data_IF_862524938632
#
_entry.id   IF_862524938632
#
_cell.length_a   1.000
_cell.length_b   1.000
_cell.length_c   1.000
_cell.angle_alpha   90.00
_cell.angle_beta   90.00
_cell.angle_gamma   90.00
#
_symmetry.space_group_name_H-M   'P 1'
#
loop_
_entity.id
_entity.type
_entity.pdbx_description
1 polymer ?
#
# COMPACT_ATOMS: atom_id res chain seq x y z
N UNK A 1 27.59 -12.17 -33.95
CA UNK A 1 25.82 -11.58 -33.18
C UNK A 1 25.70 -12.63 -31.91
N UNK A 2 25.43 -12.53 -30.94
CA UNK A 2 24.93 -13.37 -29.84
C UNK A 2 24.24 -11.99 -28.98
N UNK A 3 22.89 -12.20 -29.35
CA UNK A 3 21.59 -12.15 -28.51
C UNK A 3 21.78 -12.46 -27.45
N UNK A 4 22.27 -11.42 -26.40
CA UNK A 4 21.80 -12.11 -24.67
C UNK A 4 20.82 -11.90 -24.55
N UNK A 5 19.38 -12.72 -24.55
CA UNK A 5 18.07 -12.93 -23.50
C UNK A 5 18.08 -11.99 -21.83
N UNK A 6 16.97 -11.21 -22.13
CA UNK A 6 16.81 -11.12 -20.43
C UNK A 6 15.95 -11.43 -19.99
N UNK A 7 16.62 -12.05 -18.77
CA UNK A 7 15.84 -12.98 -18.30
C UNK A 7 15.14 -12.22 -16.95
N UNK A 8 14.09 -11.50 -16.78
CA UNK A 8 13.37 -10.50 -15.76
C UNK A 8 12.38 -11.53 -15.21
N UNK A 9 12.73 -11.89 -14.01
CA UNK A 9 12.50 -12.75 -13.10
C UNK A 9 10.79 -12.35 -12.29
N UNK A 10 9.98 -12.98 -13.53
CA UNK A 10 8.75 -13.05 -13.34
C UNK A 10 7.91 -13.73 -11.71
N UNK A 11 7.94 -12.92 -10.83
CA UNK A 11 7.57 -13.39 -9.23
C UNK A 11 6.64 -13.20 -9.05
N UNK A 12 5.38 -13.43 -9.52
CA UNK A 12 3.93 -12.99 -8.99
C UNK A 12 2.79 -14.19 -10.04
N UNK A 13 2.99 -15.16 -9.28
CA UNK A 13 1.72 -16.09 -9.27
C UNK A 13 0.36 -15.58 -9.26
N UNK A 14 -0.40 -15.32 -10.26
CA UNK A 14 -2.21 -14.93 -9.58
C UNK A 14 -2.67 -16.32 -9.75
N UNK A 15 -2.19 -16.37 -8.32
CA UNK A 15 -3.31 -17.22 -7.55
C UNK A 15 -4.72 -15.70 -7.04
N UNK A 16 -5.20 -15.71 -8.01
CA UNK A 16 -6.55 -14.58 -7.53
C UNK A 16 -7.00 -15.32 -5.76
N UNK A 17 -6.62 -15.11 -4.39
CA UNK A 17 -7.44 -15.50 -3.52
C UNK A 17 -8.88 -15.64 -3.68
N UNK A 18 -9.33 -16.80 -3.75
CA UNK A 18 -11.00 -17.18 -3.33
C UNK A 18 -11.18 -15.54 -2.15
N UNK A 19 -12.99 -14.96 -2.74
CA UNK A 19 -13.12 -14.38 -2.03
C UNK A 19 -13.35 -14.81 -0.61
N UNK A 20 -12.53 -14.62 0.51
CA UNK A 20 -12.70 -14.59 2.03
C UNK A 20 -12.54 -13.11 2.53
N UNK A 21 -13.42 -12.77 3.66
CA UNK A 21 -13.42 -11.37 3.97
C UNK A 21 -11.35 -11.00 3.71
N UNK A 22 -11.18 -9.62 3.14
CA UNK A 22 -10.02 -9.08 3.38
C UNK A 22 -9.65 -8.53 4.50
N UNK A 23 -8.26 -8.18 4.61
CA UNK A 23 -7.65 -7.90 5.96
C UNK A 23 -8.49 -6.60 6.43
N UNK A 24 -9.20 -6.21 5.49
CA UNK A 24 -10.16 -4.97 6.37
C UNK A 24 -11.60 -5.06 5.73
N UNK A 25 -12.43 -5.53 6.38
CA UNK A 25 -13.84 -5.99 6.02
C UNK A 25 -14.81 -4.66 5.50
N UNK A 26 -13.88 -3.27 5.89
CA UNK A 26 -15.11 -2.13 5.55
C UNK A 26 -14.08 -2.20 3.97
N UNK A 27 -13.29 -2.41 2.96
CA UNK A 27 -12.72 -2.09 1.75
C UNK A 27 -12.94 -3.25 1.22
N UNK A 28 -13.53 -2.92 0.07
CA UNK A 28 -14.16 -4.15 -0.94
C UNK A 28 -13.50 -3.31 -2.29
N UNK A 29 -12.89 -4.09 -3.19
CA UNK A 29 -12.87 -3.49 -4.42
C UNK A 29 -13.88 -2.78 -4.93
N UNK A 30 -13.79 -1.66 -5.52
CA UNK A 30 -15.03 -0.59 -5.97
C UNK A 30 -15.51 -0.24 -5.28
N UNK A 31 -15.33 -0.15 -3.67
CA UNK A 31 -15.96 0.99 -2.98
C UNK A 31 -15.79 2.33 -2.88
N UNK A 32 -16.35 3.32 -3.62
CA UNK A 32 -16.06 4.49 -3.36
C UNK A 32 -15.42 5.24 -2.06
N UNK A 33 -14.31 5.75 -1.86
CA UNK A 33 -14.28 6.99 -0.61
C UNK A 33 -13.60 8.34 -0.90
N UNK A 34 -15.42 8.99 -1.35
CA UNK A 34 -15.14 10.52 -1.72
C UNK A 34 -14.73 10.28 -3.29
N UNK A 35 -14.40 10.95 -3.75
CA UNK A 35 -13.66 11.05 -5.39
C UNK A 35 -12.36 9.89 -5.90
N UNK A 36 -12.03 9.22 -4.44
CA UNK A 36 -11.23 7.84 -4.88
C UNK A 36 -12.37 6.74 -4.96
N UNK A 37 -11.58 5.54 -5.58
CA UNK A 37 -12.12 3.69 -5.78
C UNK A 37 -11.13 3.48 -5.01
N UNK A 38 -11.40 2.10 -4.22
CA UNK A 38 -10.68 1.16 -3.72
C UNK A 38 -10.55 0.24 -5.09
N UNK A 39 -9.51 0.24 -5.98
CA UNK A 39 -9.02 -0.67 -6.79
C UNK A 39 -8.78 -1.77 -5.95
N UNK A 40 -7.73 -2.00 -5.08
CA UNK A 40 -7.67 -3.51 -4.62
C UNK A 40 -7.22 -3.27 -3.12
N UNK A 41 -7.50 -4.58 -2.10
CA UNK A 41 -6.65 -4.81 -1.03
C UNK A 41 -5.83 -6.01 -1.19
N UNK A 42 -4.78 -5.49 -0.54
CA UNK A 42 -3.76 -6.89 -1.16
C UNK A 42 -3.98 -7.82 0.32
N UNK A 43 -3.26 -8.98 0.36
CA UNK A 43 -3.07 -9.86 1.58
C UNK A 43 -1.58 -9.02 2.37
N UNK A 44 -1.40 -9.48 3.57
CA UNK A 44 -0.12 -8.84 4.35
C UNK A 44 0.79 -9.32 3.35
N UNK A 45 1.89 -8.07 2.82
CA UNK A 45 2.73 -7.98 1.83
C UNK A 45 4.13 -7.34 2.89
N UNK A 46 5.26 -8.28 2.81
CA UNK A 46 6.51 -7.77 3.87
C UNK A 46 6.06 -6.51 5.13
N UNK A 47 5.24 -6.90 5.77
CA UNK A 47 4.59 -6.58 7.02
C UNK A 47 3.64 -5.66 6.90
N UNK A 48 2.95 -4.90 5.75
CA UNK A 48 1.92 -3.71 5.51
C UNK A 48 0.92 -4.62 5.07
N UNK A 49 -0.31 -3.97 4.57
CA UNK A 49 -1.45 -4.04 3.52
C UNK A 49 -0.77 -3.29 2.61
N UNK A 50 -1.20 -3.84 1.38
CA UNK A 50 -1.12 -2.69 0.68
C UNK A 50 -2.87 -2.70 -0.15
N UNK A 51 -2.92 -1.27 -0.38
CA UNK A 51 -4.12 -0.74 -0.48
C UNK A 51 -4.05 0.22 -1.68
N UNK A 52 -4.36 -0.51 -3.15
CA UNK A 52 -4.69 0.53 -4.35
C UNK A 52 -5.69 1.28 -4.52
N UNK A 53 -5.94 2.70 -5.07
CA UNK A 53 -6.09 3.64 -4.76
C UNK A 53 -6.59 3.64 -6.07
N UNK A 54 -7.69 4.54 -6.74
CA UNK A 54 -7.41 5.36 -7.75
C UNK A 54 -8.18 6.58 -7.50
N UNK A 55 -7.24 7.61 -8.21
CA UNK A 55 -8.14 9.07 -8.31
C UNK A 55 -9.25 8.93 -9.22
N UNK A 56 -10.14 10.34 -9.14
CA UNK A 56 -10.87 10.39 -9.87
C UNK A 56 -10.73 9.91 -11.79
N UNK A 57 -9.38 10.31 -12.00
CA UNK A 57 -9.39 10.85 -13.30
C UNK A 57 -8.24 8.85 -13.37
N UNK A 58 -8.79 8.21 -12.46
CA UNK A 58 -8.47 6.79 -12.80
C UNK A 58 -7.02 6.37 -12.82
N UNK A 59 -5.74 7.32 -12.15
CA UNK A 59 -4.55 7.08 -11.78
C UNK A 59 -4.65 6.66 -10.52
N UNK A 60 -3.72 5.74 -10.57
CA UNK A 60 -3.44 4.30 -9.78
C UNK A 60 -2.13 4.66 -8.87
N UNK A 61 -2.37 4.14 -7.63
CA UNK A 61 -1.19 4.44 -6.49
C UNK A 61 -1.45 3.64 -5.11
N UNK A 62 -0.66 3.08 -4.61
CA UNK A 62 -0.57 2.23 -3.54
C UNK A 62 -0.42 3.34 -2.55
N UNK A 63 -1.37 2.89 -0.59
CA UNK A 63 -1.03 2.98 0.06
C UNK A 63 -0.55 1.87 1.09
N UNK A 64 0.60 2.05 1.78
CA UNK A 64 0.87 0.45 2.53
C UNK A 64 0.05 1.38 4.06
N UNK A 65 -0.50 0.27 4.59
CA UNK A 65 -1.02 0.93 6.10
C UNK A 65 -0.27 -0.74 6.78
N UNK A 66 0.40 0.15 7.65
CA UNK A 66 1.53 -0.37 9.09
C UNK A 66 0.59 0.01 10.35
N UNK A 67 1.38 -1.07 10.84
CA UNK A 67 1.29 -1.12 12.43
C UNK A 67 1.60 0.88 12.92
N UNK A 68 0.38 1.57 13.65
CA UNK A 68 1.11 2.58 14.13
C UNK A 68 2.61 2.63 15.59
N UNK A 69 3.41 3.26 14.77
CA UNK A 69 4.51 3.52 15.51
C UNK A 69 4.72 5.20 16.31
N UNK A 70 4.11 5.46 17.75
CA UNK A 70 4.13 6.52 18.22
C UNK A 70 5.39 7.33 18.61
N UNK A 71 6.75 6.59 18.46
CA UNK A 71 8.11 7.23 18.40
C UNK A 71 8.24 7.42 17.12
N UNK A 72 7.84 6.27 16.23
CA UNK A 72 8.64 6.57 14.59
C UNK A 72 7.99 7.35 13.78
N UNK A 73 8.19 7.22 12.92
CA UNK A 73 7.76 8.32 11.60
C UNK A 73 6.45 8.22 11.23
N UNK A 74 6.09 9.65 11.43
CA UNK A 74 4.37 9.44 10.78
C UNK A 74 4.14 8.99 9.25
N UNK A 75 3.42 8.55 8.89
CA UNK A 75 2.14 8.61 8.23
C UNK A 75 1.58 9.75 7.40
N UNK A 76 1.12 9.69 5.97
CA UNK A 76 0.57 10.89 5.60
C UNK A 76 -0.79 10.95 6.56
N UNK A 77 -1.26 9.92 7.07
CA UNK A 77 -2.86 9.57 8.02
C UNK A 77 -2.16 8.70 9.02
N UNK A 78 -2.93 8.87 9.86
CA UNK A 78 -2.39 7.52 11.41
C UNK A 78 -4.52 7.43 11.64
N UNK A 79 -4.26 6.33 12.51
CA UNK A 79 -5.56 6.22 13.15
C UNK A 79 -4.93 6.00 14.67
N UNK A 80 -5.55 5.63 15.44
CA UNK A 80 -5.10 5.23 16.80
C UNK A 80 -4.41 3.91 16.80
N UNK A 81 -4.35 3.03 15.75
CA UNK A 81 -3.57 2.03 15.79
C UNK A 81 -2.90 1.52 13.98
N UNK A 82 -3.19 2.46 13.28
CA UNK A 82 -2.47 2.34 12.04
C UNK A 82 -1.83 3.50 11.53
N UNK A 83 -0.95 3.71 10.82
CA UNK A 83 0.22 4.60 9.63
C UNK A 83 -0.34 4.01 8.64
N UNK A 84 -0.51 5.18 7.79
CA UNK A 84 -0.53 4.99 6.17
C UNK A 84 0.15 5.81 5.29
N UNK A 85 1.01 5.24 4.47
CA UNK A 85 2.08 5.60 3.93
C UNK A 85 1.67 5.60 2.56
N UNK A 86 2.33 6.89 1.74
CA UNK A 86 2.02 6.92 0.50
C UNK A 86 3.31 5.91 -0.40
N UNK A 87 3.10 4.84 -1.32
CA UNK A 87 4.63 4.61 -2.28
C UNK A 87 3.97 5.20 -3.12
N UNK A 88 5.36 6.18 -3.54
CA UNK A 88 5.54 6.68 -4.47
C UNK A 88 5.79 5.93 -5.86
N UNK A 89 5.08 5.63 -6.93
CA UNK A 89 5.31 4.90 -7.94
C UNK A 89 6.91 5.15 -8.45
N UNK A 90 7.40 3.64 -9.17
CA UNK A 90 8.78 3.66 -9.28
C UNK A 90 8.64 3.80 -10.73
N UNK A 91 7.44 4.78 -11.69
CA UNK A 91 8.03 4.77 -12.96
C UNK A 91 9.59 5.54 -12.93
N UNK A 92 9.96 6.42 -12.00
CA UNK A 92 11.35 6.30 -11.78
C UNK A 92 12.08 5.93 -10.44
N UNK A 93 12.49 4.26 -10.26
CA UNK A 93 13.41 3.42 -10.01
C UNK A 93 13.50 4.33 -8.53
N UNK A 94 12.78 3.84 -7.02
CA UNK A 94 13.62 3.48 -6.28
C UNK A 94 13.10 4.43 -5.38
N UNK A 95 11.49 4.09 -4.41
CA UNK A 95 11.05 4.78 -3.51
C UNK A 95 11.84 4.96 -2.67
N UNK A 96 12.58 5.95 -2.21
CA UNK A 96 13.14 6.34 -0.81
C UNK A 96 12.98 7.04 0.27
N UNK A 97 11.43 7.60 -0.03
CA UNK A 97 10.61 8.62 0.85
C UNK A 97 11.42 9.86 0.67
N UNK A 98 12.01 10.37 0.01
CA UNK A 98 12.62 11.58 -0.06
C UNK A 98 11.81 12.56 -0.89
N UNK A 99 10.92 11.66 -1.62
CA UNK A 99 10.00 12.72 -2.65
C UNK A 99 8.61 13.44 -2.00
N UNK A 100 8.45 14.31 -2.00
CA UNK A 100 7.08 14.80 -1.44
C UNK A 100 6.13 14.32 -2.24
N UNK A 101 4.78 13.96 -1.32
CA UNK A 101 3.63 13.23 -1.92
C UNK A 101 3.06 14.34 -2.58
N UNK A 102 2.28 13.30 -3.88
CA UNK A 102 1.84 14.15 -4.58
C UNK A 102 0.48 14.77 -4.38
N UNK A 103 -0.13 15.67 -3.46
CA UNK A 103 -1.44 16.22 -2.90
C UNK A 103 -2.71 15.23 -2.79
N UNK A 104 -2.94 15.13 -4.26
CA UNK A 104 -4.33 14.14 -4.45
C UNK A 104 -4.22 13.00 -3.67
N UNK A 105 -2.95 12.12 -3.80
CA UNK A 105 -2.70 10.91 -3.36
C UNK A 105 -2.45 11.10 -1.52
N UNK A 106 -1.88 12.27 -1.18
CA UNK A 106 -1.94 12.39 0.32
C UNK A 106 -3.61 12.36 1.09
N UNK A 107 -4.43 13.01 0.40
CA UNK A 107 -5.42 13.57 0.56
C UNK A 107 -6.48 12.32 0.72
N UNK A 108 -6.14 11.50 -0.40
CA UNK A 108 -6.96 10.42 -0.84
C UNK A 108 -6.37 9.11 0.56
N UNK A 109 -5.05 9.12 0.98
CA UNK A 109 -4.53 8.57 1.90
C UNK A 109 -5.51 8.63 3.64
N UNK A 110 -5.57 10.61 3.48
CA UNK A 110 -6.17 10.80 4.69
C UNK A 110 -7.70 9.94 4.98
N UNK A 111 -8.45 10.33 3.49
CA UNK A 111 -9.76 9.55 3.30
C UNK A 111 -10.01 7.92 3.74
N UNK A 112 -8.86 7.16 3.16
CA UNK A 112 -8.57 5.68 3.33
C UNK A 112 -8.64 5.50 5.24
N UNK A 113 -7.58 6.81 5.88
CA UNK A 113 -7.53 6.42 7.12
C UNK A 113 -8.80 6.17 7.87
N UNK A 114 -9.90 7.40 7.49
CA UNK A 114 -10.61 7.79 7.94
C UNK A 114 -12.01 6.48 7.88
N UNK A 115 -11.60 5.93 6.62
CA UNK A 115 -12.66 5.01 6.55
C UNK A 115 -11.99 3.76 7.54
N UNK A 116 -11.09 3.05 7.89
CA UNK A 116 -10.59 2.55 8.55
C UNK A 116 -10.21 2.67 10.44
N UNK A 117 -11.01 4.11 10.63
CA UNK A 117 -11.04 4.33 12.33
C UNK A 117 -11.15 3.49 12.90
N UNK A 118 -12.19 2.52 13.06
CA UNK A 118 -12.45 2.00 13.30
C UNK A 118 -12.50 0.39 13.41
N UNK A 119 -11.33 0.11 12.34
CA UNK A 119 -11.31 -1.31 11.76
C UNK A 119 -10.11 -1.93 13.34
N UNK A 120 -9.80 -3.36 13.26
CA UNK A 120 -8.91 -4.15 13.87
C UNK A 120 -7.99 -4.29 13.05
N UNK A 121 -6.65 -3.96 13.45
CA UNK A 121 -5.40 -4.08 13.01
C UNK A 121 -5.59 -5.20 12.74
N UNK A 122 -5.14 -5.80 11.50
CA UNK A 122 -4.50 -6.97 11.27
C UNK A 122 -3.57 -7.68 11.79
N UNK A 123 -3.70 -8.94 12.38
CA UNK A 123 -2.51 -9.61 13.17
C UNK A 123 -1.46 -9.62 11.68
N UNK A 124 -0.28 -9.75 12.21
CA UNK A 124 0.88 -9.44 11.58
C UNK A 124 1.34 -8.36 10.78
N UNK A 125 1.07 -6.93 10.81
CA UNK A 125 1.17 -5.75 10.55
C UNK A 125 2.05 -5.59 11.52
N UNK A 126 3.59 -4.94 10.63
CA UNK A 126 4.70 -4.15 11.38
C UNK A 126 4.72 -2.54 11.21
N UNK A 127 5.32 -1.93 12.21
CA UNK A 127 5.67 -0.30 11.85
C UNK A 127 6.51 -0.56 11.16
N UNK A 128 7.15 0.72 10.43
CA UNK A 128 7.45 1.25 9.56
C UNK A 128 9.05 1.15 9.90
N UNK A 129 9.46 1.27 10.88
CA UNK A 129 10.69 0.74 11.51
C UNK A 129 10.65 -1.21 11.61
N UNK A 130 10.05 -1.11 11.85
CA UNK A 130 10.29 -2.99 11.95
C UNK A 130 10.65 -3.47 10.31
N UNK A 131 9.81 -2.96 9.43
CA UNK A 131 9.54 -3.44 7.86
C UNK A 131 10.77 -3.05 7.21
N UNK A 132 11.79 -1.66 7.56
CA UNK A 132 12.82 -1.57 7.07
C UNK A 132 14.02 -1.98 8.02
N UNK A 133 13.84 -2.56 9.00
CA UNK A 133 14.90 -3.66 10.14
C UNK A 133 14.47 -5.11 9.49
N UNK A 134 13.30 -5.43 8.72
CA UNK A 134 13.47 -6.94 8.78
C UNK A 134 13.24 -7.31 7.50
N UNK A 135 13.28 -6.44 6.21
CA UNK A 135 13.12 -6.23 4.99
C UNK A 135 14.05 -4.83 4.32
N UNK A 136 15.16 -4.75 4.86
CA UNK A 136 15.78 -3.70 4.52
C UNK A 136 16.04 -3.40 2.69
N UNK A 137 15.61 -4.72 1.70
CA UNK A 137 15.44 -4.16 0.30
C UNK A 137 14.16 -4.86 -0.25
N UNK A 138 13.31 -4.92 0.59
CA UNK A 138 12.20 -5.56 0.26
C UNK A 138 11.23 -4.68 -0.91
N UNK A 139 10.85 -5.54 -1.88
CA UNK A 139 9.97 -5.02 -2.82
C UNK A 139 8.67 -4.23 -2.18
N UNK A 140 8.39 -3.69 -1.43
CA UNK A 140 7.26 -2.84 -1.19
C UNK A 140 6.22 -3.06 -2.37
N UNK A 141 6.27 -2.31 -3.49
CA UNK A 141 5.51 -2.16 -4.01
C UNK A 141 4.68 -3.41 -4.57
N UNK A 142 3.46 -3.25 -4.93
CA UNK A 142 2.54 -4.27 -5.67
C UNK A 142 1.99 -3.92 -6.94
N UNK A 143 1.11 -5.07 -7.75
CA UNK A 143 0.37 -4.63 -8.61
C UNK A 143 -0.61 -3.63 -8.66
N UNK A 144 -0.60 -2.47 -9.31
CA UNK A 144 -1.85 -1.50 -8.75
C UNK A 144 -2.84 -2.12 -9.88
N UNK A 145 -2.83 -3.17 -10.89
CA UNK A 145 -3.86 -3.73 -11.80
C UNK A 145 -5.05 -4.47 -11.22
#
# INVERSE_FOLDING_TARGET
>A
MIALSVAAHRWWSTRSPAAGPGPFAALVPGTSLSRWSVVRVHPLHLGAVPVVLATEQGRRYQVDVLARDPQGPSGVAQTDRLSLFVVNSPEHSGGDGERPTDEEQGLGAMVLAQALVHQAAPAGLLTLRECQRQFPRGAFGVPLS
#
